data_IF_027148490129
#
_entry.id   IF_027148490129
#
_cell.length_a   1.000
_cell.length_b   1.000
_cell.length_c   1.000
_cell.angle_alpha   90.00
_cell.angle_beta   90.00
_cell.angle_gamma   90.00
#
_symmetry.space_group_name_H-M   'P 1'
#
loop_
_entity.id
_entity.type
_entity.pdbx_description
1 polymer ?
#
# COMPACT_ATOMS: atom_id res chain seq x y z
N UNK A 1 -18.69 17.19 37.41
CA UNK A 1 -17.92 16.41 37.06
C UNK A 1 -18.62 15.53 35.84
N UNK A 2 -18.38 16.39 34.68
CA UNK A 2 -19.18 15.29 33.41
C UNK A 2 -17.96 14.54 33.29
N UNK A 3 -17.71 13.44 33.33
CA UNK A 3 -17.01 11.95 32.52
C UNK A 3 -17.40 12.40 31.04
N UNK A 4 -16.35 12.75 30.34
CA UNK A 4 -16.46 12.82 28.85
C UNK A 4 -15.75 11.47 28.68
N UNK A 5 -16.43 10.61 28.54
CA UNK A 5 -15.71 9.13 28.01
C UNK A 5 -15.67 9.65 26.39
N UNK A 6 -14.58 9.95 25.85
CA UNK A 6 -13.77 9.51 24.37
C UNK A 6 -13.95 7.89 24.80
N UNK A 7 -15.03 7.80 23.82
CA UNK A 7 -14.87 6.13 23.51
C UNK A 7 -13.83 6.62 22.69
N UNK A 8 -12.77 4.95 22.99
CA UNK A 8 -11.54 4.55 22.41
C UNK A 8 -12.11 4.31 21.28
N UNK A 9 -12.55 4.54 20.00
CA UNK A 9 -12.58 3.62 18.70
C UNK A 9 -11.67 2.52 18.44
N UNK A 10 -11.46 1.51 18.86
CA UNK A 10 -10.90 0.21 19.24
C UNK A 10 -10.12 -0.07 17.45
N UNK A 11 -9.34 1.04 17.17
CA UNK A 11 -8.06 0.58 16.14
C UNK A 11 -7.84 -0.63 15.85
N UNK A 12 -8.36 -1.05 15.16
CA UNK A 12 -7.47 -2.74 14.71
C UNK A 12 -6.72 -2.33 13.27
N UNK A 13 -5.70 -3.57 12.90
CA UNK A 13 -4.43 -3.08 12.13
C UNK A 13 -5.13 -3.73 10.65
N UNK A 14 -4.79 -4.08 9.84
CA UNK A 14 -4.17 -4.67 8.42
C UNK A 14 -2.76 -4.27 8.26
N UNK A 15 -2.07 -5.72 7.84
CA UNK A 15 -1.32 -5.92 6.85
C UNK A 15 -1.47 -6.99 6.08
N UNK A 16 -0.31 -6.17 5.18
CA UNK A 16 -0.55 -6.53 3.44
C UNK A 16 0.87 -7.19 3.05
N UNK A 17 1.15 -8.02 2.51
CA UNK A 17 2.44 -8.54 1.91
C UNK A 17 2.26 -8.99 0.49
N UNK A 18 3.56 -8.84 -0.38
CA UNK A 18 3.71 -9.48 -1.52
C UNK A 18 5.10 -9.47 -1.66
N UNK A 19 5.97 -10.79 -1.93
CA UNK A 19 6.78 -11.34 -2.26
C UNK A 19 6.61 -11.44 -3.69
N UNK A 20 7.50 -11.37 -4.38
CA UNK A 20 7.14 -11.65 -5.60
C UNK A 20 8.09 -13.32 -5.90
N UNK A 21 6.99 -13.88 -6.24
CA UNK A 21 7.80 -15.40 -6.53
C UNK A 21 8.38 -15.93 -8.20
N UNK A 22 8.40 -14.72 -8.57
CA UNK A 22 9.11 -15.48 -10.47
C UNK A 22 10.02 -14.93 -10.92
N UNK A 23 11.19 -14.58 -11.16
CA UNK A 23 12.33 -14.69 -11.83
C UNK A 23 12.77 -13.59 -11.55
N UNK A 24 14.06 -12.73 -12.25
CA UNK A 24 14.63 -12.06 -12.20
C UNK A 24 13.60 -10.55 -13.32
N UNK A 25 13.54 -9.53 -12.90
CA UNK A 25 13.42 -8.13 -13.12
C UNK A 25 12.23 -7.78 -13.69
N UNK A 26 10.98 -8.00 -12.88
CA UNK A 26 9.61 -7.65 -13.32
C UNK A 26 9.36 -6.03 -12.93
N UNK A 27 9.96 -5.56 -12.54
CA UNK A 27 9.92 -4.14 -12.16
C UNK A 27 10.81 -3.22 -12.85
N UNK A 28 10.44 -2.75 -13.70
CA UNK A 28 11.32 -1.82 -14.83
C UNK A 28 11.50 -0.36 -14.62
N UNK A 29 12.36 0.48 -14.28
CA UNK A 29 12.94 1.79 -14.27
C UNK A 29 13.25 2.14 -15.74
N UNK A 30 11.89 3.13 -16.48
CA UNK A 30 12.32 3.35 -17.99
C UNK A 30 12.51 5.21 -17.75
N UNK A 31 13.51 5.39 -17.78
CA UNK A 31 13.35 7.20 -18.14
C UNK A 31 12.83 8.21 -16.90
N UNK A 32 13.00 6.74 -15.62
CA UNK A 32 12.37 7.83 -13.96
C UNK A 32 11.06 7.36 -14.02
N UNK A 33 10.63 6.31 -15.02
CA UNK A 33 8.70 5.89 -14.36
C UNK A 33 9.45 4.73 -14.38
N UNK A 34 9.48 4.36 -12.92
CA UNK A 34 9.08 2.72 -12.18
C UNK A 34 7.81 2.38 -12.50
N UNK A 35 7.51 0.87 -13.23
CA UNK A 35 6.60 0.21 -13.97
C UNK A 35 6.66 -1.15 -13.52
N UNK A 36 6.01 -1.78 -12.99
CA UNK A 36 5.65 -3.16 -12.89
C UNK A 36 5.53 -4.09 -14.07
N UNK A 37 6.08 -5.30 -14.77
CA UNK A 37 5.36 -5.70 -16.14
C UNK A 37 5.81 -6.91 -15.82
N UNK A 38 4.98 -7.87 -14.94
CA UNK A 38 4.86 -9.33 -14.88
C UNK A 38 3.56 -9.89 -15.24
N UNK A 39 3.56 -11.06 -16.49
CA UNK A 39 2.57 -11.97 -16.56
C UNK A 39 2.92 -13.34 -15.63
N UNK A 40 3.17 -12.71 -14.32
CA UNK A 40 3.09 -13.51 -13.12
C UNK A 40 2.32 -13.32 -12.23
N UNK A 41 1.75 -14.47 -11.99
CA UNK A 41 0.60 -14.65 -11.45
C UNK A 41 1.49 -14.30 -9.40
N UNK A 42 0.80 -13.57 -8.81
CA UNK A 42 1.22 -13.16 -7.41
C UNK A 42 -0.02 -13.35 -6.47
N UNK A 43 0.79 -13.88 -5.14
CA UNK A 43 -0.36 -14.25 -3.73
C UNK A 43 0.00 -12.82 -2.87
N UNK A 44 -1.23 -12.15 -2.46
CA UNK A 44 -1.11 -10.97 -2.15
C UNK A 44 -1.77 -11.42 -1.04
N UNK A 45 -1.27 -11.11 0.32
CA UNK A 45 -1.80 -11.52 1.92
C UNK A 45 -2.14 -10.35 2.39
N UNK A 46 -3.18 -10.86 2.95
CA UNK A 46 -4.02 -9.46 3.57
C UNK A 46 -4.15 -10.46 5.19
N UNK A 47 -3.45 -9.80 6.33
CA UNK A 47 -3.89 -9.94 7.67
C UNK A 47 -4.32 -9.15 8.71
N UNK A 48 -5.84 -9.12 8.77
CA UNK A 48 -6.64 -8.62 9.75
C UNK A 48 -6.95 -9.63 10.74
N UNK A 49 -6.42 -10.59 11.18
CA UNK A 49 -6.41 -10.83 12.75
C UNK A 49 -6.49 -10.12 14.59
N UNK A 50 -5.90 -8.64 13.74
CA UNK A 50 -6.42 -7.65 14.97
C UNK A 50 -7.54 -7.17 14.92
N UNK A 51 -8.09 -7.13 13.93
CA UNK A 51 -9.46 -6.86 14.05
C UNK A 51 -10.39 -7.27 14.52
N UNK A 52 -11.86 -6.66 14.90
CA UNK A 52 -12.79 -7.58 15.99
C UNK A 52 -13.30 -8.70 15.58
N UNK A 53 -13.35 -8.64 13.59
CA UNK A 53 -13.65 -9.85 13.11
C UNK A 53 -12.32 -10.37 12.29
N UNK A 54 -11.36 -11.27 13.14
CA UNK A 54 -10.58 -11.46 12.55
C UNK A 54 -10.18 -12.26 10.79
N UNK A 55 -9.77 -12.25 10.10
CA UNK A 55 -9.65 -12.82 9.19
C UNK A 55 -7.83 -12.77 8.58
N UNK A 56 -7.80 -13.58 7.66
CA UNK A 56 -6.70 -13.87 7.00
C UNK A 56 -6.77 -14.02 5.66
N UNK A 57 -6.37 -13.57 4.43
CA UNK A 57 -7.39 -13.91 3.24
C UNK A 57 -5.38 -13.94 2.25
N UNK A 58 -5.21 -14.58 1.61
CA UNK A 58 -4.33 -14.84 -0.13
C UNK A 58 -4.94 -14.89 -1.33
N UNK A 59 -5.20 -13.41 -1.68
CA UNK A 59 -5.66 -13.86 -3.21
C UNK A 59 -4.35 -14.12 -4.12
N UNK A 60 -4.47 -15.73 -4.30
CA UNK A 60 -3.35 -15.70 -5.39
C UNK A 60 -3.44 -15.59 -6.55
N UNK A 61 -4.65 -15.19 -7.31
CA UNK A 61 -4.55 -14.43 -8.73
C UNK A 61 -4.25 -12.74 -8.44
N UNK A 62 -3.44 -12.72 -7.58
CA UNK A 62 -3.65 -11.11 -7.68
C UNK A 62 -2.57 -10.74 -8.90
N UNK A 63 -2.74 -9.55 -9.47
CA UNK A 63 -1.52 -8.49 -10.57
C UNK A 63 -1.58 -6.96 -9.71
N UNK A 64 -0.26 -6.69 -9.86
CA UNK A 64 0.32 -5.43 -9.68
C UNK A 64 0.25 -4.81 -10.58
N UNK A 65 -0.31 -3.67 -10.90
CA UNK A 65 -0.01 -2.25 -11.49
C UNK A 65 0.84 -1.04 -10.63
N UNK A 66 1.83 -0.78 -11.35
CA UNK A 66 2.84 0.45 -10.20
C UNK A 66 3.24 1.53 -10.99
N UNK A 67 2.83 2.53 -11.37
CA UNK A 67 3.27 3.70 -12.22
C UNK A 67 3.40 4.69 -11.41
N UNK A 68 5.25 4.84 -10.76
CA UNK A 68 5.57 5.11 -9.87
C UNK A 68 6.64 6.72 -10.99
N UNK A 69 6.95 7.99 -10.68
CA UNK A 69 7.96 8.92 -11.40
C UNK A 69 9.04 9.02 -10.01
N UNK A 70 9.99 8.72 -10.42
CA UNK A 70 11.34 9.00 -9.92
C UNK A 70 11.94 10.45 -10.19
N UNK A 71 12.43 11.17 -9.62
CA UNK A 71 13.37 12.47 -9.50
C UNK A 71 14.30 11.92 -9.83
N UNK A 72 15.06 13.33 -10.14
CA UNK A 72 16.59 13.05 -10.24
C UNK A 72 17.36 12.54 -8.99
N UNK A 73 18.10 11.30 -9.29
CA UNK A 73 18.89 10.93 -7.49
C UNK A 73 19.87 12.04 -7.41
N UNK A 74 20.12 12.31 -5.77
CA UNK A 74 20.88 12.62 -5.48
C UNK A 74 21.57 11.84 -4.59
N UNK A 75 23.08 12.19 -4.51
CA UNK A 75 23.79 11.29 -3.94
C UNK A 75 23.80 12.29 -2.13
N UNK A 76 23.42 11.65 -1.07
CA UNK A 76 23.39 12.18 0.08
C UNK A 76 24.37 11.90 1.00
N UNK A 77 24.99 10.39 0.47
CA UNK A 77 26.40 10.29 0.94
C UNK A 77 27.56 9.47 0.03
N UNK A 78 28.60 8.97 -0.25
CA UNK A 78 29.03 8.02 -1.03
C UNK A 78 28.54 7.13 -0.69
N UNK A 79 27.97 6.62 -1.62
CA UNK A 79 27.33 5.37 -2.23
C UNK A 79 25.86 4.94 -1.78
N UNK A 80 25.47 6.19 -1.46
CA UNK A 80 23.72 6.62 -0.81
C UNK A 80 23.11 7.72 -1.40
N UNK A 81 22.52 7.08 -2.41
CA UNK A 81 21.32 7.42 -3.39
C UNK A 81 19.79 8.10 -2.83
N UNK A 82 19.39 9.23 -3.25
CA UNK A 82 18.19 9.47 -2.86
C UNK A 82 17.74 10.17 -3.89
N UNK A 83 16.47 9.85 -4.59
CA UNK A 83 15.23 10.14 -5.33
C UNK A 83 13.94 10.52 -4.35
N UNK A 84 12.96 11.51 -5.16
CA UNK A 84 11.85 11.67 -4.42
C UNK A 84 10.98 10.71 -5.78
N UNK A 85 9.78 10.44 -5.26
CA UNK A 85 8.91 9.34 -5.90
C UNK A 85 7.15 9.53 -5.45
N UNK A 86 6.83 9.70 -6.62
CA UNK A 86 5.27 9.94 -6.45
C UNK A 86 4.68 9.07 -7.63
N UNK A 87 3.29 9.09 -7.26
CA UNK A 87 2.28 7.59 -7.98
C UNK A 87 1.55 6.95 -7.59
N UNK A 88 1.37 6.05 -8.01
CA UNK A 88 0.19 5.46 -8.26
C UNK A 88 0.57 3.82 -8.29
N UNK A 89 -0.35 2.91 -7.30
CA UNK A 89 -0.01 1.27 -7.44
C UNK A 89 -1.54 0.83 -6.78
N UNK A 90 -1.89 -0.49 -7.79
CA UNK A 90 -2.82 -0.92 -7.51
C UNK A 90 -2.37 -2.59 -7.62
N UNK A 91 -3.26 -3.37 -6.62
CA UNK A 91 -3.73 -4.50 -6.59
C UNK A 91 -4.89 -5.20 -6.96
N UNK A 92 -4.53 -6.33 -7.90
CA UNK A 92 -6.06 -6.55 -8.86
C UNK A 92 -6.05 -8.02 -8.65
N UNK A 93 -7.47 -8.43 -8.85
CA UNK A 93 -7.53 -9.55 -9.05
C UNK A 93 -8.04 -9.93 -10.57
N UNK A 94 -7.26 -10.72 -11.15
CA UNK A 94 -6.96 -11.05 -12.38
C UNK A 94 -8.36 -11.82 -12.94
N UNK A 95 -8.81 -12.88 -11.99
CA UNK A 95 -9.72 -14.02 -12.03
C UNK A 95 -11.70 -13.12 -12.01
N UNK A 96 -11.51 -12.37 -12.08
CA UNK A 96 -13.09 -11.17 -12.24
C UNK A 96 -12.89 -10.46 -13.60
N UNK A 97 -13.46 -11.35 -14.72
CA UNK A 97 -13.59 -11.36 -16.14
C UNK A 97 -12.35 -11.21 -17.30
N UNK A 98 -11.58 -11.87 -17.30
CA UNK A 98 -11.04 -11.67 -18.85
C UNK A 98 -10.31 -10.73 -19.68
N UNK A 99 -9.36 -9.94 -18.24
CA UNK A 99 -8.35 -8.79 -18.83
C UNK A 99 -8.04 -7.96 -18.02
N UNK A 100 -6.55 -7.59 -18.24
CA UNK A 100 -6.30 -6.30 -17.10
C UNK A 100 -7.30 -5.39 -16.77
N UNK A 101 -7.57 -4.81 -17.46
CA UNK A 101 -8.80 -3.39 -17.90
C UNK A 101 -10.11 -4.23 -16.69
N UNK A 102 -10.74 -4.86 -16.63
CA UNK A 102 -11.69 -5.43 -16.40
C UNK A 102 -11.75 -6.01 -14.66
N UNK A 103 -10.42 -6.44 -13.96
CA UNK A 103 -9.83 -6.95 -12.87
C UNK A 103 -10.44 -6.05 -11.93
N UNK A 104 -10.94 -6.61 -10.79
CA UNK A 104 -11.30 -5.76 -9.65
C UNK A 104 -10.46 -5.60 -8.75
N UNK A 105 -10.38 -4.60 -7.92
CA UNK A 105 -9.29 -3.68 -7.40
C UNK A 105 -8.93 -4.47 -6.46
N UNK A 106 -8.36 -5.04 -5.50
CA UNK A 106 -8.13 -5.27 -4.06
C UNK A 106 -7.57 -4.12 -2.83
N UNK A 107 -7.04 -3.42 -3.62
CA UNK A 107 -6.33 -2.51 -3.02
C UNK A 107 -5.67 -0.97 -3.71
N UNK A 108 -5.76 -0.18 -3.40
CA UNK A 108 -5.06 0.72 -4.10
C UNK A 108 -4.20 1.87 -3.21
N UNK A 109 -3.50 2.30 -3.87
CA UNK A 109 -2.85 3.21 -3.05
C UNK A 109 -2.04 4.93 -4.38
N UNK A 110 -2.01 5.54 -3.72
CA UNK A 110 -1.60 7.13 -4.32
C UNK A 110 -0.57 7.56 -3.63
N UNK A 111 0.70 7.67 -3.75
CA UNK A 111 1.61 8.36 -2.95
C UNK A 111 2.01 9.71 -3.74
N UNK A 112 2.02 10.94 -3.00
CA UNK A 112 2.13 12.02 -3.48
C UNK A 112 3.23 12.80 -3.55
N UNK A 113 3.83 11.89 -2.91
CA UNK A 113 5.66 12.08 -2.52
C UNK A 113 5.56 10.85 -1.89
N UNK A 114 7.63 10.17 -1.68
CA UNK A 114 8.05 9.50 -1.09
C UNK A 114 9.51 9.55 -1.52
N UNK A 115 9.99 8.51 -0.56
CA UNK A 115 12.11 7.82 -1.26
C UNK A 115 12.09 7.10 -1.67
N UNK A 116 12.85 7.00 -2.89
CA UNK A 116 13.40 5.87 -3.19
C UNK A 116 14.98 6.42 -2.64
N UNK A 117 15.31 5.37 -1.98
CA UNK A 117 16.96 5.15 -1.21
C UNK A 117 17.53 4.21 -1.79
N UNK A 118 18.73 3.86 -2.74
CA UNK A 118 19.54 3.15 -2.88
C UNK A 118 20.90 3.30 -2.19
N UNK A 119 21.35 1.51 -1.85
CA UNK A 119 22.68 1.64 -1.18
C UNK A 119 23.27 0.44 -2.20
N UNK A 120 23.94 0.67 -3.27
CA UNK A 120 24.72 -0.13 -3.72
C UNK A 120 23.83 -0.97 -5.18
N UNK A 121 23.19 -2.31 -4.93
CA UNK A 121 22.16 -2.52 -5.85
C UNK A 121 20.92 -3.22 -5.43
N UNK A 122 20.85 -2.59 -4.02
CA UNK A 122 19.66 -2.85 -3.40
C UNK A 122 18.72 -1.16 -3.04
N UNK A 123 17.68 -1.14 -3.64
CA UNK A 123 16.74 0.18 -3.11
C UNK A 123 15.57 -0.25 -2.12
N UNK A 124 15.41 0.46 -2.07
CA UNK A 124 13.83 0.72 -1.30
C UNK A 124 12.98 2.15 -1.52
N UNK A 125 11.34 2.09 -2.01
CA UNK A 125 11.15 3.03 -2.14
C UNK A 125 9.90 2.54 -1.13
N UNK A 126 10.12 4.04 0.01
CA UNK A 126 9.18 4.35 1.10
C UNK A 126 8.40 5.59 0.99
N UNK A 127 7.11 4.82 1.09
CA UNK A 127 5.84 5.58 1.12
C UNK A 127 5.26 6.13 2.47
N UNK A 128 5.42 7.04 3.24
CA UNK A 128 4.72 6.81 4.90
C UNK A 128 3.26 7.93 4.63
N UNK A 129 2.18 7.64 4.68
CA UNK A 129 1.63 8.79 5.11
C UNK A 129 1.67 9.88 5.89
N UNK A 130 2.55 9.71 7.35
CA UNK A 130 3.22 10.86 7.81
C UNK A 130 3.96 11.74 7.34
N UNK A 131 5.03 11.17 6.75
CA UNK A 131 5.95 12.42 6.30
C UNK A 131 5.94 12.34 4.47
N UNK A 132 4.69 11.76 3.82
CA UNK A 132 4.97 11.49 2.36
C UNK A 132 3.26 11.56 1.77
N UNK A 133 2.16 11.68 2.43
CA UNK A 133 0.81 11.42 2.51
C UNK A 133 0.04 10.58 1.72
N UNK A 134 1.11 9.41 1.59
CA UNK A 134 0.66 7.90 1.50
C UNK A 134 -1.43 7.82 1.33
N UNK A 135 -2.16 7.41 0.77
CA UNK A 135 -3.76 7.30 0.75
C UNK A 135 -4.02 5.70 -0.24
N UNK A 136 -3.93 5.71 0.64
CA UNK A 136 -5.04 3.79 0.57
C UNK A 136 -6.31 3.84 0.43
N UNK A 137 -6.98 2.88 -0.30
CA UNK A 137 -8.56 2.51 -0.83
C UNK A 137 -8.62 1.45 -0.87
N UNK A 138 -9.36 0.19 -0.63
CA UNK A 138 -9.62 -0.66 -0.72
C UNK A 138 -10.86 -0.86 -1.48
N UNK A 139 -10.92 -1.76 -2.45
CA UNK A 139 -11.34 -2.37 -3.64
C UNK A 139 -12.21 -3.24 -3.13
N UNK A 140 -13.63 -3.52 -3.97
CA UNK A 140 -14.49 -4.29 -3.28
C UNK A 140 -14.58 -5.63 -2.69
N UNK A 141 -13.35 -6.25 -3.00
CA UNK A 141 -13.04 -7.57 -2.61
C UNK A 141 -12.84 -7.54 -1.00
N UNK A 142 -11.93 -6.58 -0.72
CA UNK A 142 -11.45 -5.94 0.90
C UNK A 142 -12.40 -5.97 1.71
N UNK A 143 -13.29 -4.57 0.96
CA UNK A 143 -14.49 -4.19 1.19
C UNK A 143 -15.33 -5.35 1.80
N UNK A 144 -15.47 -6.50 0.93
CA UNK A 144 -16.39 -7.29 1.19
C UNK A 144 -15.68 -8.49 2.29
N UNK A 145 -14.60 -8.56 2.74
CA UNK A 145 -13.99 -8.91 3.91
C UNK A 145 -14.13 -8.37 5.43
N UNK A 146 -13.85 -6.60 4.71
CA UNK A 146 -14.43 -5.86 6.20
C UNK A 146 -15.98 -5.91 6.38
N UNK A 147 -16.36 -5.88 7.80
CA UNK A 147 -17.88 -5.91 7.83
C UNK A 147 -18.75 -4.47 7.70
N UNK A 148 -19.88 -4.40 7.00
CA UNK A 148 -20.27 -3.27 6.82
C UNK A 148 -20.58 -2.11 7.46
N UNK A 149 -19.66 -0.94 6.42
CA UNK A 149 -19.47 -0.11 7.36
C UNK A 149 -18.20 0.18 8.43
N UNK A 150 -17.04 -0.24 7.73
CA UNK A 150 -15.68 0.07 7.89
C UNK A 150 -15.01 0.10 6.89
N UNK A 151 -13.83 0.63 6.90
CA UNK A 151 -12.94 1.26 5.83
C UNK A 151 -11.71 1.36 6.18
N UNK A 152 -10.59 0.92 5.54
CA UNK A 152 -9.35 1.59 5.61
C UNK A 152 -9.00 2.63 6.20
N UNK A 153 -8.48 3.36 7.13
CA UNK A 153 -8.15 4.87 7.70
C UNK A 153 -6.59 5.18 7.91
N UNK A 154 -6.04 6.61 7.83
CA UNK A 154 -4.72 6.16 8.41
C UNK A 154 -4.30 6.01 9.68
N UNK A 155 -3.38 6.48 10.12
CA UNK A 155 -1.68 6.25 9.79
C UNK A 155 -2.02 5.27 8.40
N UNK A 156 -1.45 5.28 7.44
CA UNK A 156 -1.09 4.06 6.01
C UNK A 156 0.44 4.08 6.01
N UNK A 157 1.39 2.79 6.26
CA UNK A 157 2.72 2.90 6.62
C UNK A 157 2.83 1.89 4.63
N UNK A 158 3.93 1.98 4.34
CA UNK A 158 4.11 0.99 3.02
C UNK A 158 5.88 1.11 2.72
N UNK A 159 5.91 -0.14 1.96
CA UNK A 159 7.40 0.17 1.55
C UNK A 159 7.37 -0.80 0.30
N UNK A 160 7.88 -0.37 -0.63
CA UNK A 160 8.48 -1.44 -2.37
C UNK A 160 10.41 -1.68 -1.87
N UNK A 161 10.41 -2.45 -1.57
CA UNK A 161 11.52 -3.01 -1.32
C UNK A 161 12.18 -3.65 -3.01
N UNK A 162 13.02 -3.09 -3.12
CA UNK A 162 13.71 -3.17 -4.52
C UNK A 162 15.20 -4.06 -4.29
N UNK A 163 15.08 -4.86 -5.30
CA UNK A 163 16.48 -5.99 -5.12
C UNK A 163 17.17 -6.22 -6.38
N UNK A 164 18.04 -6.71 -6.33
CA UNK A 164 18.87 -6.64 -7.58
C UNK A 164 18.69 -6.22 -8.84
N UNK A 165 18.86 -5.06 -8.71
CA UNK A 165 19.07 -4.02 -9.30
C UNK A 165 20.19 -4.35 -10.54
N UNK A 166 19.88 -4.53 -11.71
CA UNK A 166 20.18 -5.22 -12.89
C UNK A 166 20.20 -3.59 -13.92
N UNK A 167 21.80 -2.95 -14.00
CA UNK A 167 21.30 -1.95 -14.90
C UNK A 167 20.80 -2.42 -16.53
N UNK A 168 20.07 -1.86 -16.97
CA UNK A 168 19.76 -2.19 -18.73
C UNK A 168 21.00 -1.39 -19.70
N UNK A 169 21.05 -1.37 -20.44
CA UNK A 169 22.33 -0.64 -21.29
C UNK A 169 22.16 1.33 -20.75
N UNK A 170 22.53 1.15 -19.71
CA UNK A 170 22.40 2.86 -19.44
C UNK A 170 22.68 3.66 -19.96
N UNK A 171 22.20 4.98 -20.17
CA UNK A 171 22.82 6.35 -20.30
C UNK A 171 22.93 6.99 -19.32
N UNK A 172 24.09 6.93 -18.65
CA UNK A 172 24.18 7.84 -17.34
C UNK A 172 24.02 9.17 -17.96
N UNK A 173 23.34 10.10 -17.84
CA UNK A 173 23.12 11.62 -18.25
C UNK A 173 22.86 12.12 -16.46
N UNK A 174 23.77 13.22 -16.60
CA UNK A 174 24.07 13.48 -15.08
C UNK A 174 23.55 13.38 -14.07
N UNK A 175 24.31 11.85 -13.75
CA UNK A 175 24.65 11.07 -12.70
C UNK A 175 23.08 10.43 -12.40
N UNK A 176 22.22 10.49 -12.72
CA UNK A 176 21.07 10.04 -12.75
C UNK A 176 21.16 8.38 -13.47
N UNK A 177 20.16 7.07 -12.97
CA UNK A 177 20.21 5.74 -13.21
C UNK A 177 19.53 5.98 -14.30
N UNK A 178 19.44 5.87 -15.74
CA UNK A 178 17.98 6.24 -16.17
C UNK A 178 17.05 4.71 -16.96
N UNK A 179 17.65 3.81 -16.68
CA UNK A 179 17.13 2.19 -17.03
C UNK A 179 17.64 1.17 -16.03
N UNK A 180 16.55 0.72 -15.52
CA UNK A 180 16.99 -0.62 -14.75
C UNK A 180 16.06 -1.53 -14.75
N UNK A 181 16.29 -3.06 -14.45
CA UNK A 181 15.33 -3.52 -13.96
C UNK A 181 15.48 -4.11 -12.60
N UNK A 182 14.46 -4.39 -11.90
CA UNK A 182 14.59 -4.89 -10.31
C UNK A 182 13.61 -5.96 -10.02
N UNK A 183 13.67 -7.05 -8.94
CA UNK A 183 12.85 -7.69 -7.95
C UNK A 183 12.36 -6.70 -6.92
N UNK A 184 10.70 -7.09 -7.18
CA UNK A 184 10.15 -6.37 -5.47
C UNK A 184 9.16 -6.55 -4.82
N UNK A 185 9.23 -6.65 -3.83
CA UNK A 185 8.22 -6.82 -2.84
C UNK A 185 7.54 -5.86 -2.12
N UNK A 186 6.73 -5.93 -1.57
CA UNK A 186 5.56 -4.92 -1.08
C UNK A 186 4.94 -5.16 0.27
N UNK A 187 5.52 -4.27 1.67
CA UNK A 187 4.82 -4.55 3.07
C UNK A 187 3.78 -3.02 3.13
N UNK A 188 2.99 -3.30 3.33
CA UNK A 188 2.04 -2.56 4.43
C UNK A 188 1.24 -2.49 5.46
N UNK A 189 0.85 -1.28 6.15
CA UNK A 189 0.20 -0.89 7.33
C UNK A 189 -1.30 -0.45 7.32
N UNK A 190 -2.38 -0.72 7.50
CA UNK A 190 -3.42 0.60 7.91
C UNK A 190 -4.31 0.15 8.80
N UNK A 191 -4.72 1.07 9.45
CA UNK A 191 -5.94 0.94 10.49
C UNK A 191 -7.38 0.60 9.66
N UNK A 192 -8.09 0.24 10.72
CA UNK A 192 -10.08 0.09 10.07
C UNK A 192 -10.35 0.37 11.29
N UNK A 193 -11.00 1.59 10.72
CA UNK A 193 -12.48 2.80 11.46
C UNK A 193 -13.48 2.23 11.15
N UNK A 194 -14.72 2.30 12.16
CA UNK A 194 -15.98 2.29 12.05
C UNK A 194 -16.77 3.43 11.22
N UNK A 195 -17.26 3.20 10.49
CA UNK A 195 -18.08 4.34 9.98
C UNK A 195 -18.58 5.85 10.60
N UNK A 196 -18.58 6.92 10.56
CA UNK A 196 -18.28 7.86 11.57
C UNK A 196 -19.85 8.17 12.24
N UNK A 197 -20.63 8.07 11.56
CA UNK A 197 -22.29 7.76 12.05
C UNK A 197 -22.60 6.72 12.84
N UNK A 198 -21.41 5.57 12.36
CA UNK A 198 -21.56 4.23 13.86
C UNK A 198 -21.59 4.77 14.85
N UNK A 199 -20.32 5.02 15.29
CA UNK A 199 -19.99 6.14 16.66
C UNK A 199 -20.57 7.02 16.83
N UNK A 200 -21.32 7.89 16.29
CA UNK A 200 -22.81 8.74 16.54
C UNK A 200 -23.56 7.88 17.50
N UNK A 201 -24.26 6.69 16.21
CA UNK A 201 -25.58 6.02 16.29
C UNK A 201 -25.19 5.09 18.30
N UNK A 202 -23.57 4.69 17.91
CA UNK A 202 -24.04 3.88 19.23
C UNK A 202 -23.96 4.82 20.65
N UNK A 203 -23.01 6.07 20.51
CA UNK A 203 -23.61 7.14 21.63
C UNK A 203 -24.67 7.33 21.77
N UNK A 204 -25.52 7.62 20.75
CA UNK A 204 -26.89 7.90 21.00
C UNK A 204 -28.14 6.71 21.82
N UNK A 205 -27.60 5.70 21.25
CA UNK A 205 -27.94 4.36 21.58
C UNK A 205 -27.29 4.03 23.18
N UNK A 206 -26.42 4.39 23.68
CA UNK A 206 -26.17 4.66 24.75
C UNK A 206 -26.82 5.43 25.69
N UNK A 207 -26.89 6.50 25.11
CA UNK A 207 -27.30 7.78 26.01
C UNK A 207 -28.82 7.59 26.35
N UNK A 208 -29.81 6.75 24.94
CA UNK A 208 -31.01 6.20 25.71
C UNK A 208 -31.46 5.11 26.38
N UNK A 209 -29.75 4.22 26.64
CA UNK A 209 -30.21 3.50 27.55
C UNK A 209 -29.81 3.92 29.27
N UNK A 210 -28.86 4.83 28.86
CA UNK A 210 -28.49 5.43 30.29
C UNK A 210 -29.82 5.98 30.47
N UNK A 211 -30.60 6.72 29.87
CA UNK A 211 -32.06 7.75 29.85
C UNK A 211 -32.51 7.03 31.03
N UNK A 212 -33.22 5.67 30.15
CA UNK A 212 -34.09 4.42 30.38
C UNK A 212 -33.82 3.75 31.92
N UNK A 213 -32.58 4.47 32.51
CA UNK A 213 -32.29 3.69 34.14
C UNK A 213 -32.54 4.65 34.76
N UNK A 214 -33.27 6.02 34.51
CA UNK A 214 -33.76 7.02 35.59
C UNK A 214 -34.65 6.88 35.87
#
# INVERSE_FOLDING_TARGET
>A
MVIAGSVSAASAGLTFSFADPAGPGQLTNTGGLLSYNSSAVLSFNIDGTTEPNAFSVSFVNAGLELSLTLSNATAVFPGLLKADIAGTFRFFNRDVNGGVGAAATILEGTAPGGAFVNIGATGSVLSDFQFFGLTLSAGQQLQNLLLPGRFIAPPFDSVFTVTDIVPLPVTIVNGTISNFTANTSFSGTANVIPTPGSVALLALGGLVTARRRR
#
